data_IF_615343423087
#
_entry.id   IF_615343423087
#
_cell.length_a   1.000
_cell.length_b   1.000
_cell.length_c   1.000
_cell.angle_alpha   90.00
_cell.angle_beta   90.00
_cell.angle_gamma   90.00
#
_symmetry.space_group_name_H-M   'P 1'
#
loop_
_entity.id
_entity.type
_entity.pdbx_description
1 polymer ?
#
# COMPACT_ATOMS: atom_id res chain seq x y z
N UNK A 1 -9.02 19.61 -19.17
CA UNK A 1 -7.33 18.43 -18.89
C UNK A 1 -7.44 17.24 -18.18
N UNK A 2 -6.75 16.78 -18.85
CA UNK A 2 -6.55 15.04 -18.92
C UNK A 2 -6.28 15.21 -17.20
N UNK A 3 -7.06 14.57 -16.52
CA UNK A 3 -6.71 14.27 -14.70
C UNK A 3 -5.74 12.88 -14.92
N UNK A 4 -4.36 13.42 -13.75
CA UNK A 4 -3.37 12.67 -13.28
C UNK A 4 -3.89 11.36 -12.85
N UNK A 5 -5.22 11.55 -11.82
CA UNK A 5 -5.63 10.55 -11.08
C UNK A 5 -6.10 9.74 -12.32
N UNK A 6 -6.12 8.41 -12.06
CA UNK A 6 -6.32 7.09 -12.81
C UNK A 6 -6.76 6.01 -11.15
N UNK A 7 -7.36 5.02 -12.38
CA UNK A 7 -7.22 3.41 -11.81
C UNK A 7 -5.97 2.71 -12.50
N UNK A 8 -5.88 1.96 -11.57
CA UNK A 8 -4.73 0.87 -11.82
C UNK A 8 -5.30 -0.80 -11.59
N UNK A 9 -5.30 -1.10 -12.89
CA UNK A 9 -5.82 -2.56 -12.44
C UNK A 9 -5.49 -3.42 -13.08
N UNK A 10 -4.91 -4.50 -12.57
CA UNK A 10 -3.93 -5.99 -13.04
C UNK A 10 -4.04 -6.77 -11.73
N UNK A 11 -2.97 -7.59 -11.82
CA UNK A 11 -2.83 -8.63 -10.95
C UNK A 11 -1.78 -8.50 -9.77
N UNK A 12 -2.08 -8.96 -8.66
CA UNK A 12 -1.12 -9.04 -7.06
C UNK A 12 -0.66 -10.66 -7.96
N UNK A 13 0.36 -10.89 -7.46
CA UNK A 13 1.12 -12.32 -7.66
C UNK A 13 1.89 -12.23 -6.04
N UNK A 14 1.61 -13.25 -5.05
CA UNK A 14 2.60 -13.31 -3.75
C UNK A 14 3.14 -14.73 -4.13
N UNK A 15 4.50 -14.71 -3.87
CA UNK A 15 5.43 -16.19 -3.47
C UNK A 15 6.35 -16.19 -2.84
N UNK A 16 6.02 -17.61 -1.59
CA UNK A 16 6.60 -17.70 -0.74
C UNK A 16 7.65 -19.14 -1.20
N UNK A 17 8.79 -18.44 -0.11
CA UNK A 17 9.71 -19.87 -0.48
C UNK A 17 9.72 -20.95 0.58
N UNK A 18 9.23 -20.61 1.93
CA UNK A 18 9.02 -21.69 2.41
C UNK A 18 8.18 -21.69 3.76
N UNK A 19 6.87 -22.56 3.45
CA UNK A 19 6.60 -23.71 2.50
C UNK A 19 6.68 -22.88 1.40
N UNK A 20 7.01 -23.10 0.26
CA UNK A 20 7.13 -22.84 -1.30
C UNK A 20 5.27 -23.10 -1.52
N UNK A 21 4.81 -21.73 -1.46
CA UNK A 21 3.41 -21.18 -2.03
C UNK A 21 3.63 -19.93 -2.97
N UNK A 22 3.02 -19.93 -3.98
CA UNK A 22 2.40 -18.59 -4.55
C UNK A 22 0.76 -18.50 -5.34
N UNK A 23 0.31 -17.39 -5.27
CA UNK A 23 -0.28 -17.11 -5.91
C UNK A 23 -1.25 -16.00 -6.46
N UNK A 24 -2.03 -15.87 -7.06
CA UNK A 24 -2.13 -14.48 -7.83
C UNK A 24 -3.32 -14.41 -8.10
N UNK A 25 -3.90 -13.32 -8.03
CA UNK A 25 -4.94 -12.74 -7.83
C UNK A 25 -5.39 -11.54 -8.80
N UNK A 26 -6.59 -10.81 -8.88
CA UNK A 26 -6.96 -9.95 -9.70
C UNK A 26 -6.84 -8.77 -8.55
N UNK A 27 -6.32 -7.46 -8.98
CA UNK A 27 -6.53 -6.25 -8.16
C UNK A 27 -7.03 -4.85 -8.94
N UNK A 28 -7.92 -4.11 -8.18
CA UNK A 28 -7.69 -3.01 -8.45
C UNK A 28 -7.78 -1.65 -7.40
N UNK A 29 -6.69 -0.60 -8.00
CA UNK A 29 -6.11 0.38 -6.85
C UNK A 29 -6.72 1.44 -7.65
N UNK A 30 -7.21 2.54 -6.80
CA UNK A 30 -7.06 4.04 -6.87
C UNK A 30 -5.91 4.78 -7.21
N UNK A 31 -5.32 5.35 -7.78
CA UNK A 31 -3.76 6.18 -7.89
C UNK A 31 -4.91 7.85 -8.15
N UNK A 32 -4.23 8.68 -6.93
CA UNK A 32 -5.24 9.35 -7.44
C UNK A 32 -4.04 10.64 -6.62
N UNK A 33 -3.93 11.76 -7.15
CA UNK A 33 -2.98 13.47 -7.34
C UNK A 33 -3.98 13.65 -6.18
N UNK A 34 -3.32 14.08 -4.69
CA UNK A 34 -3.68 14.55 -3.51
C UNK A 34 -4.25 16.01 -3.55
N UNK A 35 -4.06 16.60 -5.05
CA UNK A 35 -4.60 18.35 -5.16
C UNK A 35 -6.27 18.04 -6.05
N UNK A 36 -5.57 17.01 -6.76
CA UNK A 36 -7.01 17.04 -7.55
C UNK A 36 -8.41 16.35 -6.47
N UNK A 37 -7.91 15.05 -5.75
CA UNK A 37 -8.70 14.69 -4.83
C UNK A 37 -10.49 15.17 -4.62
N UNK A 38 -10.35 16.71 -4.28
CA UNK A 38 -11.43 17.16 -3.46
C UNK A 38 -12.63 17.23 -4.33
N UNK A 39 -11.83 17.26 -5.97
CA UNK A 39 -12.50 17.68 -7.11
C UNK A 39 -12.96 16.26 -7.91
N UNK A 40 -12.16 15.45 -7.45
CA UNK A 40 -12.36 13.63 -8.44
C UNK A 40 -13.99 13.38 -8.35
N UNK A 41 -14.68 13.12 -9.30
CA UNK A 41 -15.95 12.57 -9.49
C UNK A 41 -16.89 13.67 -8.99
N UNK A 42 -16.98 15.21 -9.13
CA UNK A 42 -17.64 16.30 -8.74
C UNK A 42 -17.59 16.04 -7.21
N UNK A 43 -16.56 16.04 -6.41
CA UNK A 43 -16.46 15.57 -4.95
C UNK A 43 -16.66 14.30 -4.12
N UNK A 44 -17.28 13.45 -5.15
CA UNK A 44 -18.41 12.57 -4.70
C UNK A 44 -17.38 11.33 -3.68
N UNK A 45 -15.84 11.69 -4.02
CA UNK A 45 -15.15 10.60 -3.19
C UNK A 45 -14.89 10.97 -1.85
N UNK A 46 -15.00 12.12 -1.81
CA UNK A 46 -14.25 12.91 0.01
C UNK A 46 -15.75 13.13 0.39
N UNK A 47 -17.11 13.23 -0.12
CA UNK A 47 -18.54 13.07 1.09
C UNK A 47 -18.49 13.13 1.92
N UNK A 48 -18.94 13.57 3.14
CA UNK A 48 -19.15 12.76 4.26
C UNK A 48 -20.24 11.64 4.44
N UNK A 49 -21.17 11.38 3.33
CA UNK A 49 -22.11 10.74 3.57
C UNK A 49 -21.37 9.24 3.03
N UNK A 50 -21.93 8.25 3.52
CA UNK A 50 -21.81 6.61 3.23
C UNK A 50 -22.33 6.86 1.35
N UNK A 51 -21.05 5.92 0.55
CA UNK A 51 -21.37 6.02 -0.99
C UNK A 51 -20.43 4.92 -1.11
N UNK A 52 -21.14 4.00 -2.23
CA UNK A 52 -20.38 2.99 -2.62
C UNK A 52 -18.95 3.29 -2.74
N UNK A 53 -18.23 4.37 -2.84
CA UNK A 53 -16.71 4.38 -2.68
C UNK A 53 -16.38 5.80 -1.92
N UNK A 54 -15.52 5.72 -0.98
CA UNK A 54 -15.37 7.04 -0.32
C UNK A 54 -13.97 6.90 0.02
N UNK A 55 -13.06 7.79 0.05
CA UNK A 55 -12.27 8.64 0.30
C UNK A 55 -12.26 9.09 2.03
N UNK A 56 -11.74 8.72 2.75
CA UNK A 56 -11.75 9.06 4.43
C UNK A 56 -10.38 8.94 4.64
N UNK A 57 -10.18 10.71 4.80
CA UNK A 57 -8.86 10.92 5.73
C UNK A 57 -8.15 10.03 6.63
N UNK A 58 -9.48 9.08 7.72
CA UNK A 58 -8.41 8.30 8.73
C UNK A 58 -7.77 7.38 8.71
N UNK A 59 -8.35 6.63 6.87
CA UNK A 59 -7.95 5.70 6.57
C UNK A 59 -6.61 5.56 6.47
N UNK A 60 -5.64 6.60 6.08
CA UNK A 60 -4.50 7.02 5.93
C UNK A 60 -3.37 7.51 6.57
N UNK A 61 -2.25 7.70 6.08
CA UNK A 61 -1.09 8.02 7.14
C UNK A 61 -1.28 9.61 7.61
N UNK A 62 -0.60 9.65 8.99
CA UNK A 62 -0.70 10.57 9.81
C UNK A 62 -1.92 10.92 11.03
N UNK A 63 -1.92 11.87 11.16
CA UNK A 63 -2.87 12.09 13.02
C UNK A 63 -4.18 12.78 12.17
N UNK A 64 -4.97 12.60 12.64
CA UNK A 64 -6.66 13.58 12.37
C UNK A 64 -6.12 14.99 12.85
N UNK A 65 -5.95 15.92 11.67
CA UNK A 65 -5.97 17.00 11.81
C UNK A 65 -4.99 17.62 10.93
N UNK A 66 -4.17 16.90 10.52
CA UNK A 66 -3.05 17.23 9.47
C UNK A 66 -3.03 16.82 8.07
N UNK A 67 -3.38 17.35 6.90
CA UNK A 67 -3.47 17.22 5.82
C UNK A 67 -2.50 15.60 5.39
N UNK A 68 -3.34 14.97 4.22
CA UNK A 68 -2.62 13.89 3.82
C UNK A 68 -1.30 14.06 3.12
N UNK A 69 -1.34 15.05 2.36
CA UNK A 69 0.06 15.87 1.99
C UNK A 69 1.29 16.56 2.85
N UNK A 70 0.48 17.35 3.99
CA UNK A 70 1.09 17.13 5.32
C UNK A 70 2.22 16.28 5.48
N UNK A 71 1.61 15.16 6.24
CA UNK A 71 2.02 13.90 6.40
C UNK A 71 2.96 13.29 6.09
N UNK A 72 2.26 13.15 4.71
CA UNK A 72 3.53 12.50 3.69
C UNK A 72 4.46 13.23 3.40
N UNK A 73 4.76 14.42 3.59
CA UNK A 73 6.07 15.40 3.44
C UNK A 73 6.83 15.29 5.03
N UNK A 74 6.15 15.23 5.78
CA UNK A 74 6.82 15.44 7.38
C UNK A 74 7.39 14.14 7.80
N UNK A 75 7.10 12.65 6.90
CA UNK A 75 7.33 11.43 7.30
C UNK A 75 8.72 11.38 5.84
N UNK A 76 9.03 12.25 4.84
CA UNK A 76 9.74 11.61 4.06
C UNK A 76 10.85 12.61 4.66
N UNK A 77 10.66 13.65 5.02
CA UNK A 77 11.30 15.11 5.63
C UNK A 77 12.34 13.73 7.12
N UNK A 78 11.47 13.23 7.69
CA UNK A 78 12.20 12.66 8.94
C UNK A 78 13.00 11.32 8.56
N UNK A 79 12.72 10.67 7.47
CA UNK A 79 13.21 9.81 6.86
C UNK A 79 14.59 10.19 6.37
N UNK A 80 14.13 11.09 4.88
CA UNK A 80 15.80 11.56 4.15
C UNK A 80 15.93 12.84 4.39
N UNK A 81 15.83 13.67 5.33
CA UNK A 81 16.07 15.07 5.37
C UNK A 81 15.37 16.12 4.61
N UNK A 82 15.30 15.33 3.09
CA UNK A 82 14.54 16.25 2.93
C UNK A 82 12.81 16.01 2.23
N UNK A 83 12.42 17.51 1.89
CA UNK A 83 11.31 17.59 2.18
C UNK A 83 10.77 17.64 -0.08
N UNK A 84 10.20 16.53 0.30
CA UNK A 84 9.36 16.56 -1.54
C UNK A 84 8.46 18.24 -1.87
N UNK A 85 8.79 18.89 -2.80
CA UNK A 85 8.15 19.68 -3.89
C UNK A 85 7.17 19.56 -4.13
N UNK A 86 7.35 18.00 -5.13
CA UNK A 86 6.36 17.89 -6.01
C UNK A 86 4.80 17.14 -5.74
N UNK A 87 3.97 17.26 -6.63
CA UNK A 87 3.16 16.45 -6.56
C UNK A 87 2.95 14.78 -5.58
N UNK A 88 1.96 14.71 -4.70
CA UNK A 88 1.94 13.69 -3.94
C UNK A 88 0.53 12.57 -4.58
N UNK A 89 1.03 11.33 -4.88
CA UNK A 89 0.04 10.28 -5.58
C UNK A 89 0.41 9.58 -4.94
N UNK A 90 -0.98 8.84 -4.58
CA UNK A 90 -1.52 7.88 -3.68
C UNK A 90 -2.20 7.00 -4.64
N UNK A 91 -1.32 5.64 -4.43
CA UNK A 91 -1.86 4.47 -4.60
C UNK A 91 -2.79 3.42 -4.17
N UNK A 92 -4.16 3.18 -3.89
CA UNK A 92 -4.21 2.83 -2.87
C UNK A 92 -5.88 2.19 -3.05
N UNK A 93 -6.32 1.28 -1.92
CA UNK A 93 -7.68 1.16 -1.84
C UNK A 93 -8.31 2.36 -1.17
N UNK A 94 -9.77 2.41 -1.95
CA UNK A 94 -10.43 3.39 -1.14
C UNK A 94 -11.96 2.42 -0.26
N UNK A 95 -12.40 3.13 0.79
CA UNK A 95 -13.32 2.64 1.54
C UNK A 95 -14.78 2.01 0.48
N UNK A 96 -15.38 1.01 0.57
CA UNK A 96 -16.09 0.55 -0.25
C UNK A 96 -17.49 -0.01 0.54
N UNK A 97 -18.44 0.23 0.50
CA UNK A 97 -19.78 0.11 0.64
C UNK A 97 -19.78 0.24 2.88
N UNK A 98 -19.03 0.89 3.69
CA UNK A 98 -18.92 1.05 4.54
C UNK A 98 -17.05 0.84 5.04
N UNK A 99 -16.81 -0.68 4.16
CA UNK A 99 -15.85 -0.92 4.62
C UNK A 99 -14.25 -0.81 4.14
N UNK A 100 -13.07 -0.63 4.90
CA UNK A 100 -11.98 -0.31 3.98
C UNK A 100 -10.85 -1.31 4.65
N UNK A 101 -10.63 -2.37 4.10
CA UNK A 101 -9.67 -3.19 3.88
C UNK A 101 -8.73 -2.40 3.00
N UNK A 102 -7.26 -1.94 3.57
CA UNK A 102 -6.36 -1.49 2.47
C UNK A 102 -4.89 -2.27 3.22
N UNK A 103 -4.16 -3.16 2.98
CA UNK A 103 -3.60 -3.74 3.78
C UNK A 103 -2.12 -2.76 3.36
N UNK A 104 -1.88 -1.68 1.99
CA UNK A 104 -0.73 -1.61 2.00
C UNK A 104 -1.21 -0.41 0.80
N UNK A 105 -0.44 1.12 0.65
CA UNK A 105 -0.93 2.54 0.48
C UNK A 105 0.69 2.60 -0.19
N UNK A 106 0.68 3.22 -1.36
CA UNK A 106 1.79 3.81 -1.71
C UNK A 106 1.63 5.23 -2.40
N UNK A 107 2.46 6.52 -1.75
CA UNK A 107 2.57 7.47 -1.44
C UNK A 107 4.00 7.79 -2.79
N UNK A 108 3.51 8.16 -3.76
CA UNK A 108 4.42 8.90 -5.11
C UNK A 108 4.54 9.99 -4.86
N UNK A 109 5.74 10.27 -4.46
CA UNK A 109 6.43 12.16 -4.00
C UNK A 109 7.10 12.48 -5.38
N UNK A 110 6.77 13.38 -6.44
CA UNK A 110 7.21 13.34 -7.21
C UNK A 110 7.90 14.73 -7.12
N UNK A 111 9.26 15.30 -7.78
CA UNK A 111 10.02 16.31 -7.73
C UNK A 111 8.93 17.19 -8.58
N UNK A 112 9.81 18.52 -8.07
CA UNK A 112 8.88 20.20 -8.59
C UNK A 112 8.54 20.07 -10.03
N UNK A 113 8.90 19.07 -10.71
CA UNK A 113 8.46 19.19 -12.45
C UNK A 113 7.45 17.72 -12.43
N UNK A 114 6.94 17.31 -11.32
CA UNK A 114 6.13 16.21 -11.68
C UNK A 114 6.78 15.11 -12.38
N UNK A 115 8.04 14.82 -12.71
CA UNK A 115 8.49 13.65 -14.03
C UNK A 115 9.05 12.55 -13.64
N UNK A 116 9.97 12.79 -12.60
CA UNK A 116 10.46 11.46 -11.69
C UNK A 116 10.15 11.37 -10.13
N UNK A 117 9.98 10.53 -9.81
CA UNK A 117 9.47 9.83 -8.28
C UNK A 117 10.71 10.56 -7.76
N UNK A 118 10.90 11.02 -6.68
CA UNK A 118 12.13 11.54 -5.67
C UNK A 118 11.53 10.19 -4.13
N UNK A 119 10.79 10.08 -4.04
CA UNK A 119 10.45 9.37 -2.96
C UNK A 119 9.04 8.65 -2.79
N UNK A 120 9.28 6.79 -2.34
CA UNK A 120 8.03 6.39 -2.33
C UNK A 120 7.85 6.17 -0.98
N UNK A 121 6.90 6.41 -0.07
CA UNK A 121 6.33 5.94 0.94
C UNK A 121 5.27 4.55 0.71
N UNK A 122 5.69 3.47 1.92
CA UNK A 122 4.41 2.61 1.74
C UNK A 122 3.95 1.88 3.13
N UNK A 123 2.75 3.12 3.04
CA UNK A 123 2.13 2.73 4.38
C UNK A 123 1.63 1.33 4.65
N UNK A 124 2.24 0.25 5.52
CA UNK A 124 1.08 -0.98 5.70
C UNK A 124 0.48 -1.27 6.99
N UNK A 125 -0.68 -1.70 6.44
CA UNK A 125 -1.52 -2.13 8.02
C UNK A 125 -1.67 -3.21 8.23
N UNK A 126 -1.31 -3.53 9.05
CA UNK A 126 -1.17 -5.22 9.80
C UNK A 126 -2.89 -5.94 10.10
N UNK A 127 -2.92 -6.78 9.19
CA UNK A 127 -4.33 -7.79 10.14
C UNK A 127 -3.48 -9.64 10.85
N UNK A 128 -4.55 -9.24 11.83
CA UNK A 128 -5.86 -8.48 12.19
C UNK A 128 -5.85 -7.07 13.26
N UNK A 129 -4.22 -7.08 13.29
CA UNK A 129 -3.80 -5.93 14.67
C UNK A 129 -4.18 -4.63 14.71
N UNK A 130 -4.21 -4.36 13.33
CA UNK A 130 -5.02 -2.58 12.74
C UNK A 130 -3.47 -2.28 12.33
N UNK A 131 -2.37 -2.04 13.55
CA UNK A 131 -1.49 -1.30 13.33
C UNK A 131 -0.77 -0.69 12.17
N UNK A 132 -0.20 0.57 12.00
CA UNK A 132 0.10 0.86 10.85
C UNK A 132 1.83 1.38 10.83
N UNK A 133 2.66 1.20 10.03
CA UNK A 133 3.86 1.26 9.76
C UNK A 133 4.56 2.29 8.34
N UNK A 134 5.24 3.61 8.10
CA UNK A 134 5.11 3.83 6.66
C UNK A 134 6.96 3.80 6.94
N UNK A 135 7.33 2.88 5.48
CA UNK A 135 8.29 2.77 4.98
C UNK A 135 8.93 3.72 4.07
N UNK A 136 10.17 4.68 4.40
CA UNK A 136 10.38 5.64 3.11
C UNK A 136 11.48 5.02 1.93
N UNK A 137 11.41 4.85 0.92
CA UNK A 137 12.58 4.83 -0.03
C UNK A 137 12.70 6.34 -0.86
N UNK A 138 14.43 6.36 -0.81
CA UNK A 138 14.16 7.35 -1.45
C UNK A 138 14.26 7.03 -3.36
N UNK A 139 13.81 7.62 -4.35
CA UNK A 139 13.72 7.30 -5.39
C UNK A 139 12.36 6.53 -5.59
N UNK A 140 12.92 5.23 -6.68
CA UNK A 140 12.19 3.92 -7.07
C UNK A 140 12.03 2.99 -6.61
N UNK A 141 13.50 2.59 -5.56
CA UNK A 141 13.98 1.64 -4.93
C UNK A 141 15.07 1.74 -4.09
N UNK A 142 15.28 1.03 -3.46
CA UNK A 142 15.97 0.65 -2.18
C UNK A 142 15.18 -0.36 -1.40
N UNK A 143 16.03 -0.07 -0.10
CA UNK A 143 16.11 -1.38 1.33
C UNK A 143 15.46 -0.85 2.47
N UNK A 144 14.82 -1.07 2.95
CA UNK A 144 13.93 -1.45 4.60
C UNK A 144 14.16 -1.94 5.39
N UNK A 145 14.45 -1.77 6.64
CA UNK A 145 14.47 -2.58 7.96
C UNK A 145 13.04 -2.92 7.86
N UNK A 146 12.46 -4.20 8.31
CA UNK A 146 11.27 -4.33 8.58
C UNK A 146 10.77 -4.12 9.79
N UNK A 147 9.86 -3.50 10.23
CA UNK A 147 9.48 -2.74 11.35
C UNK A 147 7.96 -3.36 11.86
N UNK A 148 7.27 -3.71 11.46
CA UNK A 148 5.84 -4.19 11.55
C UNK A 148 5.92 -5.79 10.86
N UNK A 149 4.90 -5.80 12.64
CA UNK A 149 4.55 -7.69 12.44
C UNK A 149 3.22 -7.84 11.41
N UNK A 150 3.84 -8.43 10.28
CA UNK A 150 2.57 -8.21 9.29
C UNK A 150 2.02 -9.72 8.75
N UNK A 151 2.84 -10.59 9.39
CA UNK A 151 2.09 -11.87 9.23
C UNK A 151 2.87 -13.06 10.27
N UNK A 152 2.43 -14.03 11.28
CA UNK A 152 2.22 -15.30 12.21
C UNK A 152 3.74 -15.83 11.58
N UNK A 153 3.57 -15.73 9.94
CA UNK A 153 4.57 -16.79 9.59
C UNK A 153 5.94 -15.77 8.59
N UNK A 154 6.19 -14.78 9.67
CA UNK A 154 7.20 -14.33 8.66
C UNK A 154 7.61 -13.52 10.31
N UNK A 155 8.95 -13.77 10.44
CA UNK A 155 9.70 -12.73 11.35
C UNK A 155 9.81 -11.66 11.58
N UNK A 156 10.79 -11.27 12.25
CA UNK A 156 10.88 -9.31 12.19
C UNK A 156 12.21 -9.21 11.88
N UNK A 157 12.93 -10.45 11.83
CA UNK A 157 14.74 -9.99 11.46
C UNK A 157 14.69 -10.66 10.02
N UNK A 158 13.73 -9.30 9.36
CA UNK A 158 13.92 -9.31 7.21
C UNK A 158 14.57 -7.99 6.47
N UNK A 159 14.79 -7.64 6.06
CA UNK A 159 14.67 -6.84 4.80
C UNK A 159 13.67 -6.46 3.90
N UNK A 160 12.75 -5.36 3.71
CA UNK A 160 12.34 -5.25 2.17
C UNK A 160 13.15 -4.65 1.62
N UNK A 161 13.06 -4.81 0.44
CA UNK A 161 13.44 -4.71 -0.67
C UNK A 161 12.23 -4.19 -1.85
N UNK A 162 12.17 -2.54 -1.88
CA UNK A 162 11.02 -2.01 -2.85
C UNK A 162 11.58 -1.96 -4.17
N UNK A 163 10.92 -1.97 -5.10
CA UNK A 163 10.98 -1.47 -6.05
C UNK A 163 9.60 -1.24 -7.35
N UNK A 164 9.21 0.35 -6.70
CA UNK A 164 7.91 0.76 -6.91
C UNK A 164 8.25 1.98 -8.30
N UNK A 165 8.01 0.71 -9.70
CA UNK A 165 8.69 1.74 -10.94
C UNK A 165 7.41 2.73 -10.96
N UNK A 166 8.10 4.11 -12.20
CA UNK A 166 7.23 5.41 -12.59
C UNK A 166 6.11 5.02 -12.59
N UNK A 167 4.93 5.55 -12.36
CA UNK A 167 3.53 5.33 -12.85
C UNK A 167 3.45 6.13 -14.04
N UNK A 168 3.07 5.17 -15.14
CA UNK A 168 2.14 5.31 -16.52
C UNK A 168 1.60 4.82 -16.86
N UNK A 169 1.18 4.15 -18.16
CA UNK A 169 0.81 3.15 -19.18
C UNK A 169 0.83 1.85 -18.08
N UNK A 170 1.52 0.94 -17.16
CA UNK A 170 1.47 0.38 -16.56
C UNK A 170 2.20 0.54 -15.30
N UNK A 171 1.90 0.35 -14.43
CA UNK A 171 2.65 0.22 -13.16
C UNK A 171 3.18 -1.18 -12.54
N UNK A 172 4.36 -1.16 -12.24
CA UNK A 172 4.97 -2.54 -11.27
C UNK A 172 5.42 -2.15 -9.86
N UNK A 173 4.94 -2.76 -9.14
CA UNK A 173 5.23 -2.43 -7.76
C UNK A 173 6.04 -3.90 -7.56
N UNK A 174 7.43 -3.65 -6.83
CA UNK A 174 7.76 -5.37 -5.90
C UNK A 174 8.35 -4.89 -4.92
N UNK A 175 7.86 -5.88 -3.80
CA UNK A 175 8.50 -5.72 -2.37
C UNK A 175 9.19 -7.43 -2.23
N UNK A 176 10.19 -7.45 -2.32
CA UNK A 176 10.58 -8.56 -1.52
C UNK A 176 11.43 -8.98 0.18
N UNK A 177 10.58 -9.51 0.55
CA UNK A 177 11.08 -9.63 1.81
C UNK A 177 12.50 -10.86 2.25
N UNK A 178 13.56 -10.38 2.75
CA UNK A 178 14.98 -11.02 2.66
C UNK A 178 15.37 -11.49 3.76
N UNK A 179 15.66 -12.86 4.23
CA UNK A 179 15.91 -13.14 5.04
C UNK A 179 17.56 -13.50 4.97
N UNK A 180 18.65 -13.32 5.78
CA UNK A 180 19.90 -13.60 5.79
C UNK A 180 20.64 -14.28 4.19
N UNK A 181 20.69 -12.83 3.39
CA UNK A 181 20.22 -12.44 2.52
C UNK A 181 19.41 -13.43 0.97
N UNK A 182 18.38 -14.11 1.55
CA UNK A 182 17.89 -14.96 0.58
C UNK A 182 16.24 -14.70 0.29
N UNK A 183 15.92 -14.30 -0.47
CA UNK A 183 14.82 -14.26 -0.43
C UNK A 183 13.63 -15.46 0.01
N UNK A 184 12.66 -14.83 0.98
CA UNK A 184 11.39 -15.56 1.84
C UNK A 184 9.83 -15.34 1.13
N UNK A 185 10.03 -13.77 0.92
CA UNK A 185 8.76 -13.59 0.43
C UNK A 185 8.82 -12.52 -0.56
N UNK A 186 8.09 -12.65 -1.49
CA UNK A 186 7.44 -11.60 -2.87
C UNK A 186 6.39 -11.40 -2.90
N UNK A 187 6.19 -9.99 -3.38
CA UNK A 187 4.88 -9.36 -3.71
C UNK A 187 4.62 -8.21 -4.65
N UNK A 188 4.41 -9.06 -5.75
CA UNK A 188 4.87 -8.02 -7.18
C UNK A 188 2.85 -7.39 -8.34
N UNK A 189 2.76 -6.44 -7.86
CA UNK A 189 1.60 -5.73 -8.61
C UNK A 189 1.75 -5.71 -10.02
N UNK A 190 1.68 -6.36 -10.75
CA UNK A 190 1.67 -5.79 -11.84
C UNK A 190 -0.08 -5.37 -12.75
N UNK A 191 0.11 -3.82 -12.94
CA UNK A 191 -1.24 -2.89 -13.37
C UNK A 191 -1.00 -2.54 -14.64
N UNK A 192 -2.10 -1.87 -15.03
CA UNK A 192 -1.92 -1.29 -16.13
C UNK A 192 -3.79 0.26 -15.98
N UNK A 193 -3.26 0.91 -16.47
CA UNK A 193 -4.10 2.49 -16.23
C UNK A 193 -5.58 2.47 -17.09
N UNK A 194 -5.89 2.64 -16.11
CA UNK A 194 -7.27 2.80 -16.62
C UNK A 194 -8.26 4.37 -16.08
N UNK A 195 -8.60 4.92 -17.38
CA UNK A 195 -9.29 6.40 -16.79
C UNK A 195 -10.19 6.03 -15.99
N UNK A 196 -9.97 7.26 -14.84
CA UNK A 196 -11.11 8.00 -13.94
C UNK A 196 -12.28 7.93 -14.18
N UNK A 197 -12.92 7.08 -14.35
CA UNK A 197 -14.75 7.83 -14.43
C UNK A 197 -15.52 7.62 -13.76
N UNK A 198 -16.88 7.51 -13.73
CA UNK A 198 -18.02 7.45 -12.82
C UNK A 198 -17.82 5.60 -13.15
N UNK A 199 -18.08 5.62 -14.84
CA UNK A 199 -18.32 4.42 -14.76
C UNK A 199 -17.68 3.34 -14.44
N UNK A 200 -16.11 3.29 -14.99
CA UNK A 200 -15.09 2.42 -14.61
C UNK A 200 -14.92 2.25 -12.87
N UNK A 201 -15.19 3.41 -12.09
CA UNK A 201 -15.16 3.95 -10.86
C UNK A 201 -16.36 2.71 -10.03
N UNK A 202 -17.55 2.50 -10.72
CA UNK A 202 -18.80 1.77 -10.03
C UNK A 202 -18.60 0.21 -10.41
N UNK A 203 -17.86 0.11 -11.72
CA UNK A 203 -17.68 -1.08 -12.81
C UNK A 203 -16.42 -1.70 -11.33
N UNK A 204 -15.44 -1.28 -10.61
CA UNK A 204 -14.74 -1.74 -9.55
C UNK A 204 -15.37 -1.98 -8.28
N UNK A 205 -15.99 -0.69 -8.53
CA UNK A 205 -16.45 -1.40 -6.84
C UNK A 205 -17.59 -2.27 -7.12
N UNK A 206 -18.21 -2.74 -8.05
CA UNK A 206 -18.78 -3.61 -8.30
C UNK A 206 -17.95 -4.89 -8.38
N UNK A 207 -17.28 -5.38 -9.07
CA UNK A 207 -16.34 -6.12 -9.60
C UNK A 207 -15.21 -6.91 -7.78
N UNK A 208 -15.11 -5.80 -6.96
CA UNK A 208 -14.67 -5.77 -5.87
C UNK A 208 -15.19 -5.85 -4.39
N UNK A 209 -16.30 -5.44 -4.20
CA UNK A 209 -17.30 -5.48 -2.91
C UNK A 209 -16.87 -6.27 -2.55
N UNK A 210 -17.41 -7.93 -2.23
CA UNK A 210 -16.75 -8.89 -2.50
C UNK A 210 -14.61 -9.30 -2.12
N UNK A 211 -14.36 -8.27 -2.23
CA UNK A 211 -12.65 -7.85 -2.26
C UNK A 211 -12.63 -7.68 -1.22
N UNK A 212 -12.94 -7.10 -0.39
CA UNK A 212 -12.26 -7.20 0.95
C UNK A 212 -12.51 -8.31 2.60
N UNK A 213 -13.83 -8.69 1.93
CA UNK A 213 -14.92 -10.14 2.63
C UNK A 213 -13.47 -11.45 1.99
N UNK A 214 -13.81 -11.33 0.92
CA UNK A 214 -12.93 -12.61 -0.32
C UNK A 214 -10.62 -12.33 0.33
N UNK A 215 -10.37 -10.55 0.31
CA UNK A 215 -8.99 -10.72 0.89
C UNK A 215 -9.13 -11.48 2.33
N UNK A 216 -9.78 -10.93 3.22
CA UNK A 216 -9.71 -11.27 4.69
C UNK A 216 -10.35 -12.90 4.21
N UNK A 217 -10.85 -13.76 3.91
CA UNK A 217 -10.77 -14.81 3.63
C UNK A 217 -10.05 -15.64 3.13
N UNK A 218 -9.09 -15.12 2.05
CA UNK A 218 -7.91 -15.39 1.27
C UNK A 218 -6.61 -15.38 2.73
N UNK A 219 -6.71 -14.43 3.38
CA UNK A 219 -5.75 -13.97 4.38
C UNK A 219 -5.79 -15.45 5.72
N UNK A 220 -7.28 -15.48 5.93
CA UNK A 220 -7.20 -16.73 6.74
C UNK A 220 -7.05 -17.60 6.33
N UNK A 221 -7.53 -18.35 5.11
CA UNK A 221 -7.57 -19.42 4.72
C UNK A 221 -6.21 -19.52 4.14
N UNK A 222 -5.14 -18.68 3.44
CA UNK A 222 -3.48 -18.88 3.62
C UNK A 222 -2.66 -19.24 5.37
N UNK A 223 -3.30 -18.35 5.68
CA UNK A 223 -2.84 -18.47 7.67
C UNK A 223 -2.88 -19.78 7.92
N UNK A 224 -4.13 -20.44 7.80
CA UNK A 224 -4.58 -22.27 8.01
C UNK A 224 -3.85 -22.83 6.94
N UNK A 225 -4.02 -22.14 5.95
CA UNK A 225 -3.60 -23.33 4.74
C UNK A 225 -1.70 -23.71 5.14
N UNK A 226 -1.13 -22.57 5.74
CA UNK A 226 0.07 -22.31 5.85
C UNK A 226 0.48 -22.96 7.45
N UNK A 227 -0.43 -22.74 8.44
CA UNK A 227 -0.21 -23.51 9.87
C UNK A 227 -0.55 -25.17 9.73
N UNK A 228 -1.33 -25.39 8.86
CA UNK A 228 -1.58 -26.82 8.15
C UNK A 228 -0.30 -27.52 7.27
N UNK A 229 0.43 -26.66 6.94
CA UNK A 229 1.79 -26.64 6.17
C UNK A 229 2.80 -27.39 7.25
N UNK A 230 2.61 -26.45 8.33
CA UNK A 230 3.47 -26.73 9.42
C UNK A 230 4.58 -25.50 9.45
N UNK A 231 3.66 -24.59 8.70
CA UNK A 231 4.96 -23.22 9.02
C UNK A 231 4.84 -22.92 9.92
N UNK A 232 6.51 -22.39 10.60
CA UNK A 232 6.89 -21.63 11.64
C UNK A 232 6.33 -20.41 12.33
N UNK A 233 5.69 -20.47 13.27
CA UNK A 233 4.90 -19.54 13.85
C UNK A 233 5.73 -18.30 14.25
N UNK A 234 5.60 -17.40 14.25
CA UNK A 234 6.22 -15.88 15.86
C UNK A 234 5.13 -15.83 15.68
N UNK A 235 4.97 -15.80 17.28
CA UNK A 235 4.17 -14.66 18.48
C UNK A 235 4.75 -12.95 18.10
N UNK A 236 3.44 -12.14 17.79
CA UNK A 236 3.12 -10.86 17.50
C UNK A 236 3.68 -10.22 18.78
N UNK A 237 5.23 -9.38 18.77
CA UNK A 237 5.89 -8.78 19.31
C UNK A 237 5.18 -8.01 20.70
N UNK A 238 3.99 -7.55 20.76
CA UNK A 238 3.06 -6.77 21.47
C UNK A 238 3.21 -5.22 21.03
N UNK A 239 2.57 -4.66 21.69
CA UNK A 239 1.83 -3.56 20.46
C UNK A 239 2.78 -1.85 21.26
N UNK A 240 4.13 -2.82 21.54
CA UNK A 240 5.02 -1.56 21.83
C UNK A 240 6.77 -2.21 21.62
N UNK A 241 6.57 -3.07 19.81
CA UNK A 241 7.96 -3.23 19.74
C UNK A 241 8.59 -1.98 18.60
N UNK A 242 8.42 -1.14 18.61
CA UNK A 242 9.17 0.02 17.86
C UNK A 242 11.05 -0.25 17.74
N UNK A 243 11.41 -0.94 17.17
CA UNK A 243 12.85 -1.40 17.05
C UNK A 243 13.81 -0.22 16.68
N UNK A 244 14.26 0.10 17.90
CA UNK A 244 14.93 0.92 18.24
C UNK A 244 16.28 1.67 17.29
N UNK A 245 16.12 1.88 16.19
CA UNK A 245 17.34 2.17 15.74
C UNK A 245 18.83 2.51 16.33
N UNK A 246 19.49 1.46 16.55
CA UNK A 246 20.84 1.88 17.11
C UNK A 246 21.12 2.75 16.02
N UNK A 247 21.29 4.27 16.46
CA UNK A 247 22.06 4.99 15.58
C UNK A 247 23.86 4.72 15.76
N UNK A 248 24.31 4.30 14.39
CA UNK A 248 25.64 4.37 14.25
C UNK A 248 26.04 5.61 14.09
#
# INVERSE_FOLDING_TARGET
>A
MSTASCIYAGTIHHQRVEPTRSFRHPIALFYLDLEELPELLEGRLVRPHPGLLRFRRADYLGRSGTSLDGAVRDEVHAALGTRPSGPIRLLTQLRSFGHCFNPVSFYYCLDGAGEWVSAVVVEVTNTPWGERHAYVVPGESGEVTKALHVSPFMGMDHRYVLRAGAPGERLNVHIESRRAGSSRFAATLALRRVELTRSSAARMTRRYPLASARVLALIYGHALGLKLAGARVYPHPGPHHVPREEAR
#
